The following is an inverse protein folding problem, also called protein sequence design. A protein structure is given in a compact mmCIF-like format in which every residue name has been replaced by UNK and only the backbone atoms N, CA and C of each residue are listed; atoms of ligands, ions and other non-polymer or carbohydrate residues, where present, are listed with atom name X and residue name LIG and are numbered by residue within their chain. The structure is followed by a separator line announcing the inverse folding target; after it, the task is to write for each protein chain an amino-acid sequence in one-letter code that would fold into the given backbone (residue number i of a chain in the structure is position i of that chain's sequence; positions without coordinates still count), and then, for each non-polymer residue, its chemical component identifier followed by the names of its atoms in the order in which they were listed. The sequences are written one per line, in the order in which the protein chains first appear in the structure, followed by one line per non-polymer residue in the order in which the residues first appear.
data_IF_028832766400
#
_entry.id   IF_028832766400
#
_cell.length_a   1.000
_cell.length_b   1.000
_cell.length_c   1.000
_cell.angle_alpha   90.00
_cell.angle_beta   90.00
_cell.angle_gamma   90.00
#
_symmetry.space_group_name_H-M   'P 1'
#
loop_
_entity.id
_entity.type
_entity.pdbx_description
1 polymer ?
#
# COMPACT_ATOMS: atom_id res chain seq x y z
N UNK A 1 -18.41 -4.05 9.43
CA UNK A 1 -18.78 -3.11 10.60
C UNK A 1 -19.74 -1.18 9.77
N UNK A 2 -20.45 -1.09 10.39
CA UNK A 2 -21.55 -0.43 9.79
C UNK A 2 -20.51 1.09 10.26
N UNK A 3 -20.84 2.21 9.34
CA UNK A 3 -20.40 3.27 9.95
C UNK A 3 -21.56 4.22 10.74
N UNK A 4 -21.58 3.85 11.89
CA UNK A 4 -22.19 4.96 12.54
C UNK A 4 -22.46 6.27 12.13
N UNK A 5 -23.33 7.05 12.03
CA UNK A 5 -23.25 8.53 11.79
C UNK A 5 -23.25 9.45 12.67
N UNK A 6 -23.32 10.70 12.49
CA UNK A 6 -23.41 11.29 13.79
C UNK A 6 -25.28 11.42 13.85
N UNK A 7 -25.59 11.50 13.36
CA UNK A 7 -27.34 11.35 13.28
C UNK A 7 -27.85 9.73 14.21
N UNK A 8 -27.07 9.04 14.16
CA UNK A 8 -27.61 7.71 14.77
C UNK A 8 -26.66 7.79 15.51
N UNK A 9 -25.69 8.27 16.01
CA UNK A 9 -25.55 8.20 17.59
C UNK A 9 -26.36 9.48 18.93
N UNK A 10 -26.66 10.58 17.78
CA UNK A 10 -27.93 11.46 18.22
C UNK A 10 -28.96 10.68 18.64
N UNK A 11 -29.59 9.52 17.91
CA UNK A 11 -30.87 9.06 18.34
C UNK A 11 -30.74 8.13 18.82
N UNK A 12 -29.16 6.97 18.73
CA UNK A 12 -28.95 6.60 20.23
C UNK A 12 -28.64 7.30 21.94
N UNK A 13 -28.20 8.16 21.93
CA UNK A 13 -28.06 8.83 23.01
C UNK A 13 -29.44 9.03 23.79
N UNK A 14 -30.40 9.82 22.67
CA UNK A 14 -32.24 10.13 22.84
C UNK A 14 -32.87 8.85 23.73
N UNK A 15 -32.52 7.62 22.94
CA UNK A 15 -33.10 6.90 23.36
C UNK A 15 -32.49 6.17 24.98
N UNK A 16 -31.49 6.92 24.87
CA UNK A 16 -31.08 6.53 26.36
C UNK A 16 -31.29 7.15 27.40
N UNK A 17 -31.99 8.20 27.04
CA UNK A 17 -32.59 9.42 27.89
C UNK A 17 -31.46 10.78 28.20
N UNK A 18 -30.42 10.78 27.55
CA UNK A 18 -29.51 11.60 27.41
C UNK A 18 -30.17 13.00 26.41
N UNK A 19 -30.09 14.02 26.84
CA UNK A 19 -30.84 15.09 26.59
C UNK A 19 -29.84 16.61 26.65
N UNK A 20 -30.40 17.76 25.41
CA UNK A 20 -29.29 18.79 25.83
C UNK A 20 -28.11 18.69 25.59
N UNK A 21 -27.21 18.98 26.78
CA UNK A 21 -25.71 19.42 26.96
C UNK A 21 -25.03 18.13 26.78
N UNK A 22 -25.76 17.04 28.16
CA UNK A 22 -25.69 15.68 28.08
C UNK A 22 -25.59 14.95 26.91
N UNK A 23 -26.50 15.06 25.99
CA UNK A 23 -26.58 14.71 24.50
C UNK A 23 -25.46 14.48 23.71
N UNK A 24 -24.88 16.14 23.98
CA UNK A 24 -23.92 16.31 22.93
C UNK A 24 -22.27 15.68 23.71
N UNK A 25 -22.68 15.91 24.94
CA UNK A 25 -21.15 15.68 25.34
C UNK A 25 -20.91 14.23 25.25
N UNK A 26 -22.15 13.40 25.24
CA UNK A 26 -22.16 11.77 25.13
C UNK A 26 -21.85 11.62 23.41
N UNK A 27 -22.47 12.22 22.91
CA UNK A 27 -22.28 12.08 21.25
C UNK A 27 -20.84 12.32 20.96
N UNK A 28 -20.20 13.58 21.77
CA UNK A 28 -18.94 13.64 21.62
C UNK A 28 -17.75 12.33 21.70
N UNK A 29 -18.11 12.29 22.82
CA UNK A 29 -16.75 11.06 23.59
C UNK A 29 -17.14 9.78 23.08
N UNK A 30 -18.62 9.43 22.46
CA UNK A 30 -18.68 8.01 21.73
C UNK A 30 -18.05 8.47 20.23
N UNK A 31 -18.24 9.38 19.71
CA UNK A 31 -17.47 10.08 18.28
C UNK A 31 -15.85 9.85 18.26
N UNK A 32 -15.21 10.37 19.11
CA UNK A 32 -13.98 9.99 19.64
C UNK A 32 -13.56 8.81 19.77
N UNK A 33 -14.13 8.22 20.38
CA UNK A 33 -14.11 6.54 20.87
C UNK A 33 -14.09 5.92 19.65
N UNK A 34 -15.05 6.30 18.55
CA UNK A 34 -15.71 5.25 16.98
C UNK A 34 -13.86 5.68 16.56
N UNK A 35 -13.44 6.67 16.29
CA UNK A 35 -12.57 7.09 15.84
C UNK A 35 -10.81 6.78 15.79
N UNK A 36 -11.09 6.83 17.66
CA UNK A 36 -9.83 6.49 18.38
C UNK A 36 -9.69 4.64 17.50
N UNK A 37 -10.55 3.86 17.62
CA UNK A 37 -10.75 2.64 17.49
C UNK A 37 -10.32 2.51 15.90
N UNK A 38 -11.17 3.42 15.02
CA UNK A 38 -10.71 2.87 13.28
C UNK A 38 -9.18 3.42 12.89
N UNK A 39 -8.65 4.45 14.04
CA UNK A 39 -7.27 4.69 13.60
C UNK A 39 -6.71 3.71 14.17
N UNK A 40 -6.63 2.41 15.09
CA UNK A 40 -6.08 1.49 15.91
C UNK A 40 -6.11 0.44 14.77
N UNK A 41 -7.59 0.28 14.49
CA UNK A 41 -7.89 -1.11 13.43
C UNK A 41 -6.81 -0.48 12.46
N UNK A 42 -6.99 0.60 11.18
CA UNK A 42 -5.90 0.99 10.34
C UNK A 42 -4.58 0.78 10.67
N UNK A 43 -4.15 1.20 12.01
CA UNK A 43 -2.68 1.16 12.38
C UNK A 43 -2.41 -0.58 12.02
N UNK A 44 -2.86 -1.51 12.74
CA UNK A 44 -2.42 -2.68 12.85
C UNK A 44 -3.18 -3.54 11.74
N UNK A 45 -4.00 -3.08 10.72
CA UNK A 45 -4.03 -3.71 8.89
C UNK A 45 -2.94 -3.42 8.37
N UNK A 46 -2.06 -1.51 8.52
CA UNK A 46 -1.16 -1.66 7.60
C UNK A 46 0.12 -2.61 8.52
N UNK A 47 0.53 -3.06 9.92
CA UNK A 47 1.79 -3.59 10.51
C UNK A 47 1.05 -5.43 9.95
N UNK A 48 0.00 -6.05 9.74
CA UNK A 48 -0.15 -6.78 9.01
C UNK A 48 0.10 -7.21 7.75
N UNK A 49 0.13 -5.92 6.96
CA UNK A 49 0.30 -5.84 5.68
C UNK A 49 1.86 -5.89 5.45
N UNK A 50 2.25 -5.10 5.84
CA UNK A 50 3.55 -4.74 6.20
C UNK A 50 4.81 -6.50 6.18
N UNK A 51 4.01 -7.07 7.20
CA UNK A 51 4.53 -8.20 7.70
C UNK A 51 3.88 -9.63 6.82
N UNK A 52 3.15 -9.42 5.99
CA UNK A 52 2.97 -10.50 4.86
C UNK A 52 4.39 -9.73 3.84
N UNK A 53 3.91 -8.55 3.25
CA UNK A 53 4.97 -7.96 1.99
C UNK A 53 5.85 -8.56 2.59
N UNK A 54 6.61 -8.77 3.84
CA UNK A 54 8.43 -8.61 4.54
C UNK A 54 8.19 -9.95 3.78
N UNK A 55 7.77 -11.05 4.39
CA UNK A 55 7.12 -12.51 4.50
C UNK A 55 7.11 -13.15 2.89
N UNK A 56 6.91 -12.35 1.89
CA UNK A 56 6.69 -12.61 0.81
C UNK A 56 7.88 -12.42 0.42
N UNK A 57 8.54 -11.44 0.55
CA UNK A 57 9.74 -10.82 -0.14
C UNK A 57 10.83 -11.95 0.16
N UNK A 58 11.10 -12.37 1.49
CA UNK A 58 11.92 -13.56 2.19
C UNK A 58 12.17 -14.80 1.30
N UNK A 59 10.33 -15.34 1.14
CA UNK A 59 10.02 -16.38 0.61
C UNK A 59 10.45 -16.13 -0.77
N UNK A 60 10.76 -15.07 -1.35
CA UNK A 60 10.94 -15.44 -3.43
C UNK A 60 12.48 -15.18 -3.28
N UNK A 61 13.18 -14.92 -1.90
CA UNK A 61 14.64 -14.77 -1.74
C UNK A 61 15.01 -16.14 -1.61
N UNK A 62 14.40 -16.66 -1.10
CA UNK A 62 14.76 -18.21 -0.66
C UNK A 62 14.77 -18.81 -1.56
N UNK A 63 13.62 -18.77 -2.81
CA UNK A 63 13.36 -19.37 -3.67
C UNK A 63 14.18 -18.94 -5.08
N UNK A 64 14.52 -17.78 -5.09
CA UNK A 64 15.96 -17.63 -5.75
C UNK A 64 17.17 -18.29 -5.54
N UNK A 65 17.38 -18.13 -4.27
CA UNK A 65 18.55 -19.07 -3.67
C UNK A 65 18.81 -20.15 -4.36
N UNK A 66 17.66 -21.11 -3.92
CA UNK A 66 17.28 -22.30 -4.38
C UNK A 66 17.47 -22.72 -5.80
N UNK A 67 17.44 -21.93 -6.43
CA UNK A 67 16.95 -21.99 -7.66
C UNK A 67 18.62 -21.72 -8.11
N UNK A 68 19.22 -20.83 -7.81
CA UNK A 68 20.52 -20.54 -8.10
C UNK A 68 21.72 -22.31 -7.73
N UNK A 69 21.16 -22.13 -6.81
CA UNK A 69 21.95 -23.53 -6.13
C UNK A 69 21.93 -24.98 -6.77
N UNK A 70 20.48 -24.79 -7.81
CA UNK A 70 20.41 -25.86 -8.46
C UNK A 70 20.66 -25.30 -10.14
N UNK A 71 20.74 -24.43 -10.20
CA UNK A 71 22.08 -24.54 -12.22
C UNK A 71 23.23 -24.54 -11.67
N UNK A 72 23.52 -25.91 -10.94
CA UNK A 72 24.91 -26.54 -11.76
C UNK A 72 25.00 -26.73 -12.74
N UNK A 73 24.86 -25.33 -13.68
CA UNK A 73 25.03 -25.75 -15.21
C UNK A 73 25.80 -25.18 -15.22
N UNK A 74 27.14 -25.45 -16.00
CA UNK A 74 28.44 -25.31 -16.84
C UNK A 74 27.98 -23.69 -17.63
N UNK A 75 28.01 -22.69 -17.10
CA UNK A 75 28.51 -21.80 -17.88
C UNK A 75 29.42 -21.71 -18.99
N UNK A 76 29.24 -22.46 -19.66
CA UNK A 76 30.56 -22.20 -21.04
C UNK A 76 30.79 -20.43 -21.21
N UNK A 77 31.64 -20.03 -20.99
CA UNK A 77 31.75 -18.62 -21.39
C UNK A 77 32.58 -19.09 -23.33
N UNK A 78 31.47 -19.10 -24.21
CA UNK A 78 31.74 -18.66 -25.41
C UNK A 78 32.18 -17.26 -25.65
N UNK A 79 33.06 -16.38 -25.60
CA UNK A 79 33.81 -15.24 -25.85
C UNK A 79 33.56 -14.81 -27.29
N UNK A 80 32.43 -15.21 -28.10
CA UNK A 80 32.28 -15.00 -29.15
C UNK A 80 31.96 -13.20 -28.98
N UNK A 81 32.84 -12.34 -29.73
CA UNK A 81 32.87 -11.06 -30.05
C UNK A 81 31.22 -10.73 -31.02
N UNK A 82 30.34 -11.23 -30.66
CA UNK A 82 29.01 -10.49 -30.99
C UNK A 82 29.35 -8.83 -30.91
N UNK A 83 29.57 -8.11 -32.28
CA UNK A 83 29.42 -6.51 -32.53
C UNK A 83 27.46 -6.53 -32.02
N UNK A 84 27.44 -5.72 -31.49
CA UNK A 84 26.09 -5.05 -31.06
C UNK A 84 25.57 -4.74 -31.96
N UNK A 85 24.14 -4.47 -32.50
CA UNK A 85 24.00 -4.09 -33.73
C UNK A 85 23.56 -2.59 -33.16
N UNK A 86 24.28 -1.67 -33.94
CA UNK A 86 24.07 -0.28 -33.89
C UNK A 86 22.52 0.32 -33.59
N UNK A 87 22.40 0.78 -32.57
CA UNK A 87 21.10 0.84 -32.15
C UNK A 87 21.33 2.23 -32.58
N UNK A 88 20.33 2.65 -33.58
CA UNK A 88 20.29 4.38 -33.77
C UNK A 88 20.36 5.64 -32.59
N UNK A 89 21.32 6.17 -32.54
CA UNK A 89 21.47 7.04 -31.41
C UNK A 89 20.39 7.94 -31.37
N UNK A 90 19.96 8.01 -29.80
CA UNK A 90 18.47 8.56 -29.36
C UNK A 90 18.67 10.28 -29.54
N UNK A 91 18.22 10.70 -30.12
CA UNK A 91 17.92 12.07 -30.75
C UNK A 91 16.68 13.25 -29.87
N UNK A 92 17.43 13.71 -28.82
CA UNK A 92 16.38 14.14 -27.65
C UNK A 92 15.71 15.28 -28.11
N UNK A 93 15.87 15.82 -29.76
CA UNK A 93 15.58 16.68 -30.45
C UNK A 93 14.24 16.55 -31.17
N UNK A 94 13.98 15.31 -31.17
CA UNK A 94 13.04 14.87 -31.77
C UNK A 94 11.84 13.83 -30.89
N UNK A 95 12.33 14.09 -29.49
CA UNK A 95 11.59 13.52 -28.39
C UNK A 95 10.30 14.45 -28.23
N UNK A 96 9.40 14.38 -28.38
CA UNK A 96 8.00 15.00 -28.29
C UNK A 96 7.20 14.75 -27.11
N UNK A 97 7.98 14.11 -25.84
CA UNK A 97 7.38 14.08 -24.30
C UNK A 97 7.36 15.65 -23.76
N UNK A 98 8.36 16.75 -24.14
CA UNK A 98 8.01 17.92 -23.31
C UNK A 98 6.87 18.78 -23.99
N UNK A 99 6.56 18.66 -25.18
CA UNK A 99 5.74 18.47 -26.18
C UNK A 99 4.11 18.55 -25.75
N UNK A 100 4.23 17.53 -25.49
CA UNK A 100 3.17 16.41 -24.39
C UNK A 100 2.81 17.04 -22.75
N UNK A 101 4.11 17.44 -22.44
CA UNK A 101 4.29 17.47 -20.93
C UNK A 101 3.83 19.27 -20.90
N UNK A 102 3.70 19.82 -22.00
CA UNK A 102 3.48 21.59 -22.13
C UNK A 102 1.90 21.95 -22.65
N UNK A 103 1.01 20.49 -22.89
CA UNK A 103 -0.33 21.11 -23.21
C UNK A 103 -1.52 21.01 -21.99
#
# INVERSE_FOLDING_TARGET
MSRSNIRDLHDEGSQLGYSGEELQKWVREEWQGIQAAERESRAAERELSKLKLEAEIEASKAAAAASASAAGTTVQSVTSVVNPPKIPAFDESKDEIDTYISR
#
